data_IF_770217608970
#
_entry.id   IF_770217608970
#
_cell.length_a   1.000
_cell.length_b   1.000
_cell.length_c   1.000
_cell.angle_alpha   90.00
_cell.angle_beta   90.00
_cell.angle_gamma   90.00
#
_symmetry.space_group_name_H-M   'P 1'
#
loop_
_entity.id
_entity.type
_entity.pdbx_description
1 polymer ?
#
# COMPACT_ATOMS: atom_id res chain seq x y z
N UNK A 1 -9.48 -41.31 -29.59
CA UNK A 1 -8.03 -40.79 -29.28
C UNK A 1 -7.94 -39.08 -28.20
N UNK A 2 -9.13 -38.24 -28.73
CA UNK A 2 -8.80 -36.88 -27.87
C UNK A 2 -9.40 -36.89 -26.57
N UNK A 3 -9.83 -37.77 -26.07
CA UNK A 3 -9.76 -37.77 -24.72
C UNK A 3 -8.32 -37.91 -23.58
N UNK A 4 -7.35 -38.29 -24.19
CA UNK A 4 -6.39 -38.14 -23.24
C UNK A 4 -5.96 -36.84 -23.22
N UNK A 5 -5.69 -36.40 -24.31
CA UNK A 5 -5.29 -34.99 -24.73
C UNK A 5 -5.61 -33.65 -23.78
N UNK A 6 -7.06 -34.50 -23.60
CA UNK A 6 -7.63 -32.98 -22.30
C UNK A 6 -7.23 -33.19 -20.98
N UNK A 7 -7.38 -34.65 -20.75
CA UNK A 7 -7.02 -34.77 -18.91
C UNK A 7 -5.38 -34.86 -19.06
N UNK A 8 -4.79 -34.37 -19.81
CA UNK A 8 -3.60 -34.27 -19.68
C UNK A 8 -3.00 -32.75 -19.76
N UNK A 9 -3.78 -32.14 -20.45
CA UNK A 9 -3.74 -30.21 -20.47
C UNK A 9 -4.45 -30.20 -18.72
N UNK A 10 -5.59 -30.89 -18.47
CA UNK A 10 -6.15 -30.07 -16.94
C UNK A 10 -4.83 -30.40 -16.07
N UNK A 11 -4.33 -31.61 -16.31
CA UNK A 11 -3.27 -31.78 -15.26
C UNK A 11 -1.85 -30.87 -14.88
N UNK A 12 -1.37 -30.65 -16.71
CA UNK A 12 -0.14 -29.65 -16.42
C UNK A 12 -0.58 -28.41 -15.84
N UNK A 13 -2.11 -27.51 -16.20
CA UNK A 13 -2.61 -26.66 -15.76
C UNK A 13 -2.65 -26.58 -13.80
N UNK A 14 -3.26 -27.78 -13.56
CA UNK A 14 -3.15 -27.68 -12.00
C UNK A 14 -1.50 -27.78 -11.50
N UNK A 15 -0.86 -28.42 -12.00
CA UNK A 15 0.36 -28.79 -11.46
C UNK A 15 1.12 -27.10 -11.58
N UNK A 16 0.89 -26.06 -12.98
CA UNK A 16 1.54 -25.04 -12.96
C UNK A 16 0.50 -24.25 -11.85
N UNK A 17 -0.92 -24.33 -11.55
CA UNK A 17 -1.27 -23.66 -10.49
C UNK A 17 -0.79 -23.60 -9.21
N UNK A 18 -0.47 -25.35 -8.87
CA UNK A 18 0.23 -25.26 -7.17
C UNK A 18 2.11 -25.04 -7.42
N UNK A 19 2.72 -24.77 -8.74
CA UNK A 19 3.59 -24.47 -8.76
C UNK A 19 3.55 -22.68 -7.82
N UNK A 20 2.81 -22.08 -8.91
CA UNK A 20 2.37 -20.52 -9.05
C UNK A 20 2.02 -20.29 -7.81
N UNK A 21 1.35 -20.75 -6.65
CA UNK A 21 1.09 -20.86 -5.45
C UNK A 21 1.99 -20.95 -4.32
N UNK A 22 2.96 -22.24 -4.45
CA UNK A 22 3.83 -22.11 -3.52
C UNK A 22 5.15 -21.39 -3.81
N UNK A 23 5.37 -20.61 -5.57
CA UNK A 23 6.44 -19.56 -4.90
C UNK A 23 5.95 -18.01 -4.76
N UNK A 24 4.38 -18.15 -4.54
CA UNK A 24 4.03 -16.86 -3.88
C UNK A 24 3.82 -17.01 -2.59
N UNK A 25 3.33 -18.25 -1.66
CA UNK A 25 3.65 -18.28 -0.47
C UNK A 25 4.97 -18.17 -0.10
N UNK A 26 6.38 -18.40 -0.83
CA UNK A 26 7.43 -17.87 -0.41
C UNK A 26 8.03 -16.50 -0.38
N UNK A 27 7.53 -16.01 -1.40
CA UNK A 27 7.80 -14.46 -1.76
C UNK A 27 7.20 -13.80 -0.33
N UNK A 28 5.77 -14.38 0.35
CA UNK A 28 5.36 -13.49 1.54
C UNK A 28 6.94 -13.70 2.87
N UNK A 29 7.31 -14.90 3.12
CA UNK A 29 7.78 -15.53 3.88
C UNK A 29 9.28 -14.09 4.28
N UNK A 30 9.46 -14.29 3.25
CA UNK A 30 10.88 -13.70 2.66
C UNK A 30 10.37 -11.50 3.26
N UNK A 31 9.42 -11.47 2.63
CA UNK A 31 8.88 -10.23 2.97
C UNK A 31 8.55 -9.45 4.39
N UNK A 32 8.22 -10.77 4.98
CA UNK A 32 7.78 -10.94 6.00
C UNK A 32 9.31 -10.55 6.97
N UNK A 33 10.23 -11.23 7.22
CA UNK A 33 11.42 -10.94 7.77
C UNK A 33 12.25 -9.84 7.20
N UNK A 34 11.91 -8.66 6.30
CA UNK A 34 13.09 -7.82 5.94
C UNK A 34 11.71 -6.95 6.66
N UNK A 35 10.64 -6.67 7.08
CA UNK A 35 10.11 -5.69 7.79
C UNK A 35 10.52 -5.53 8.88
N UNK A 36 10.69 -7.00 9.41
CA UNK A 36 11.04 -7.15 11.11
C UNK A 36 12.33 -6.36 11.50
N UNK A 37 13.78 -6.55 10.85
CA UNK A 37 14.55 -6.30 10.34
C UNK A 37 15.19 -4.69 10.09
N UNK A 38 13.90 -4.46 9.50
CA UNK A 38 13.83 -2.79 9.14
C UNK A 38 13.12 -2.57 10.55
N UNK A 39 12.54 -2.71 11.05
CA UNK A 39 11.48 -2.16 12.22
C UNK A 39 12.50 -2.16 13.74
N UNK A 40 13.60 -3.55 13.72
CA UNK A 40 15.03 -3.59 14.74
C UNK A 40 15.94 -2.84 14.00
N UNK A 41 16.38 -1.98 12.99
CA UNK A 41 17.35 -1.29 12.63
C UNK A 41 17.20 0.20 12.95
N UNK A 42 15.97 1.00 13.21
CA UNK A 42 15.89 2.07 13.40
C UNK A 42 14.85 2.62 14.64
N UNK A 43 16.23 3.22 15.72
CA UNK A 43 15.66 3.28 17.08
C UNK A 43 15.20 5.20 16.89
N UNK A 44 14.37 5.29 17.41
CA UNK A 44 13.41 6.40 17.18
C UNK A 44 13.76 7.91 17.19
N UNK A 45 13.27 8.47 15.52
CA UNK A 45 14.03 9.82 15.90
C UNK A 45 14.01 10.59 14.49
N UNK A 46 14.13 10.26 13.57
CA UNK A 46 14.41 10.34 11.92
C UNK A 46 12.78 10.45 10.94
N UNK A 47 12.65 10.84 10.35
CA UNK A 47 11.26 10.75 9.27
C UNK A 47 11.76 9.92 8.66
N UNK A 48 10.94 8.79 8.86
CA UNK A 48 11.59 7.63 7.74
C UNK A 48 11.12 7.61 6.14
N UNK A 49 11.60 8.03 5.73
CA UNK A 49 11.46 8.43 4.02
C UNK A 49 11.51 6.76 3.57
N UNK A 50 12.06 5.73 4.22
CA UNK A 50 11.72 4.13 3.29
C UNK A 50 10.66 3.49 3.36
N UNK A 51 9.77 3.96 5.00
CA UNK A 51 8.57 3.51 4.84
C UNK A 51 7.51 3.99 3.93
N UNK A 52 7.94 5.20 3.34
CA UNK A 52 7.24 5.92 2.80
C UNK A 52 7.02 5.40 1.44
N UNK A 53 8.49 5.17 1.49
CA UNK A 53 8.98 4.39 -0.01
C UNK A 53 8.11 3.21 -0.70
N UNK A 54 8.43 2.45 0.52
CA UNK A 54 8.19 0.78 0.38
C UNK A 54 6.65 0.78 0.22
N UNK A 55 5.52 1.36 0.84
CA UNK A 55 4.24 1.79 0.96
C UNK A 55 3.66 2.21 -0.76
N UNK A 56 4.42 3.00 -1.28
CA UNK A 56 4.13 3.18 -2.61
C UNK A 56 4.52 2.23 -3.65
N UNK A 57 6.14 2.18 -3.04
CA UNK A 57 6.18 0.28 -3.87
C UNK A 57 5.36 -0.72 -3.58
N UNK A 58 5.02 -0.90 -2.63
CA UNK A 58 3.79 -1.99 -2.38
C UNK A 58 2.52 -1.95 -3.14
N UNK A 59 1.96 -0.52 -3.47
CA UNK A 59 1.04 -0.24 -4.42
C UNK A 59 1.07 -0.21 -5.31
N UNK A 60 2.27 -0.48 -6.47
CA UNK A 60 2.47 -0.56 -7.74
C UNK A 60 2.55 -2.02 -8.01
N UNK A 61 3.20 -2.81 -6.97
CA UNK A 61 3.47 -3.88 -6.83
C UNK A 61 2.44 -4.69 -7.00
N UNK A 62 1.23 -4.55 -6.29
CA UNK A 62 -0.07 -5.20 -6.18
C UNK A 62 -0.76 -4.83 -7.60
N UNK A 63 -0.66 -4.08 -8.37
CA UNK A 63 -1.34 -3.40 -9.60
C UNK A 63 -0.55 -4.05 -10.63
N UNK A 64 0.27 -4.18 -10.36
CA UNK A 64 1.51 -5.38 -11.38
C UNK A 64 0.67 -6.40 -11.48
N UNK A 65 1.17 -7.17 -10.34
CA UNK A 65 0.29 -8.38 -10.30
C UNK A 65 -1.49 -8.83 -10.84
N UNK A 66 -2.01 -7.46 -10.56
CA UNK A 66 -2.85 -7.69 -11.22
C UNK A 66 -3.39 -7.87 -12.61
N UNK A 67 -2.37 -6.55 -13.51
CA UNK A 67 -2.29 -6.71 -14.35
C UNK A 67 -1.68 -7.69 -15.35
N UNK A 68 -0.42 -8.80 -14.49
CA UNK A 68 -0.22 -9.60 -14.93
C UNK A 68 -1.27 -10.81 -15.00
N UNK A 69 -1.86 -11.04 -14.18
CA UNK A 69 -2.96 -12.00 -13.96
C UNK A 69 -4.07 -11.44 -15.30
N UNK A 70 -4.38 -10.07 -15.50
CA UNK A 70 -5.38 -10.16 -16.55
C UNK A 70 -4.60 -10.48 -17.89
N UNK A 71 -3.42 -10.04 -18.25
CA UNK A 71 -2.94 -10.22 -19.53
C UNK A 71 -2.76 -11.72 -19.56
N UNK A 72 -2.54 -12.75 -18.42
CA UNK A 72 -2.27 -14.43 -18.96
C UNK A 72 -3.79 -14.51 -18.93
N UNK A 73 -4.71 -13.84 -18.73
CA UNK A 73 -6.06 -14.73 -19.14
C UNK A 73 -6.27 -14.17 -19.98
N UNK A 74 -6.48 -13.26 -20.79
CA UNK A 74 -6.72 -13.03 -22.04
C UNK A 74 -5.78 -13.99 -22.91
N UNK A 75 -4.34 -14.29 -22.88
CA UNK A 75 -3.70 -15.21 -23.75
C UNK A 75 -4.31 -16.46 -23.33
N UNK A 76 -4.70 -16.57 -22.53
CA UNK A 76 -5.13 -17.90 -22.08
C UNK A 76 -6.41 -18.08 -23.08
N UNK A 77 -7.45 -17.48 -22.71
CA UNK A 77 -8.43 -17.74 -23.02
C UNK A 77 -8.52 -17.09 -25.03
N UNK A 78 -7.76 -16.12 -25.21
CA UNK A 78 -7.65 -16.08 -26.69
C UNK A 78 -7.32 -17.46 -27.35
N UNK A 79 -6.14 -17.61 -26.87
CA UNK A 79 -5.19 -19.08 -27.52
C UNK A 79 -6.31 -20.09 -26.97
N UNK A 80 -6.78 -20.26 -26.28
CA UNK A 80 -7.82 -21.40 -26.17
C UNK A 80 -9.40 -21.20 -27.28
N UNK A 81 -9.67 -20.19 -27.23
CA UNK A 81 -10.89 -19.60 -28.64
C UNK A 81 -10.10 -19.94 -30.16
N UNK A 82 -8.71 -19.23 -30.43
CA UNK A 82 -7.77 -19.87 -31.59
C UNK A 82 -7.77 -21.71 -31.87
N UNK A 83 -8.11 -22.28 -30.92
CA UNK A 83 -8.07 -23.82 -31.02
C UNK A 83 -9.41 -24.51 -31.35
N UNK A 84 -10.33 -23.12 -31.20
CA UNK A 84 -11.63 -24.04 -31.49
C UNK A 84 -12.29 -24.81 -30.38
N UNK A 85 -11.61 -24.95 -29.26
CA UNK A 85 -12.58 -25.70 -27.86
C UNK A 85 -13.98 -25.77 -28.19
N UNK A 86 -14.56 -27.24 -28.49
CA UNK A 86 -16.28 -26.92 -27.73
C UNK A 86 -16.66 -26.12 -26.54
N UNK A 87 -17.83 -25.09 -27.11
CA UNK A 87 -17.72 -23.62 -26.47
C UNK A 87 -18.22 -23.75 -24.78
N UNK A 88 -18.65 -25.27 -24.88
CA UNK A 88 -19.07 -25.11 -23.05
C UNK A 88 -17.23 -25.55 -21.84
N UNK A 89 -16.82 -26.50 -22.44
CA UNK A 89 -15.12 -26.14 -22.07
C UNK A 89 -14.65 -25.45 -22.09
N UNK A 90 -14.70 -24.53 -22.96
CA UNK A 90 -14.20 -22.69 -23.09
C UNK A 90 -14.62 -22.44 -22.08
N UNK A 91 -16.14 -21.97 -22.07
CA UNK A 91 -16.71 -21.26 -20.78
C UNK A 91 -16.53 -21.70 -19.12
N UNK A 92 -16.26 -23.37 -19.34
CA UNK A 92 -15.92 -23.23 -17.78
C UNK A 92 -14.35 -22.99 -17.42
N UNK A 93 -13.38 -23.24 -18.29
CA UNK A 93 -12.01 -22.69 -17.82
C UNK A 93 -12.07 -21.07 -18.24
N UNK A 94 -12.53 -20.08 -19.19
CA UNK A 94 -12.50 -19.08 -18.94
C UNK A 94 -13.30 -18.68 -18.06
N UNK A 95 -14.30 -19.39 -17.34
CA UNK A 95 -14.83 -19.27 -16.21
C UNK A 95 -14.17 -18.95 -14.73
N UNK A 96 -13.57 -20.11 -14.62
CA UNK A 96 -12.76 -20.36 -13.55
C UNK A 96 -11.77 -19.53 -13.46
N UNK A 97 -10.58 -19.51 -14.57
CA UNK A 97 -9.87 -18.23 -14.48
C UNK A 97 -10.42 -16.97 -14.27
N UNK A 98 -11.53 -16.48 -14.81
CA UNK A 98 -12.07 -15.37 -14.14
C UNK A 98 -12.69 -14.83 -12.92
N UNK A 99 -12.81 -15.86 -12.43
CA UNK A 99 -13.18 -15.90 -11.15
C UNK A 99 -11.71 -15.57 -10.37
N UNK A 100 -10.81 -16.24 -10.67
CA UNK A 100 -9.71 -16.08 -10.11
C UNK A 100 -8.79 -14.62 -10.67
N UNK A 101 -9.20 -13.73 -11.21
CA UNK A 101 -8.78 -12.59 -11.71
C UNK A 101 -9.69 -11.85 -10.66
N UNK A 102 -11.03 -11.99 -10.80
CA UNK A 102 -12.17 -11.50 -10.40
C UNK A 102 -11.91 -11.29 -8.33
N UNK A 103 -11.04 -12.55 -7.89
CA UNK A 103 -10.78 -12.45 -6.11
C UNK A 103 -9.81 -11.78 -6.25
N UNK A 104 -8.45 -11.99 -6.90
CA UNK A 104 -7.56 -10.95 -7.09
C UNK A 104 -7.93 -9.33 -6.65
N UNK A 105 -8.40 -9.26 -7.98
CA UNK A 105 -8.80 -7.51 -7.88
C UNK A 105 -9.61 -7.34 -6.66
N UNK A 106 -10.78 -8.09 -6.16
CA UNK A 106 -11.48 -8.03 -4.83
C UNK A 106 -10.09 -7.67 -3.68
N UNK A 107 -9.01 -8.75 -3.44
CA UNK A 107 -7.96 -8.42 -2.46
C UNK A 107 -7.58 -7.31 -2.60
N UNK A 108 -6.97 -7.01 -3.92
CA UNK A 108 -6.09 -5.25 -4.08
C UNK A 108 -6.87 -4.47 -3.46
N UNK A 109 -8.77 -4.15 -3.76
CA UNK A 109 -9.47 -2.92 -3.45
C UNK A 109 -9.34 -3.10 -2.16
N UNK A 110 -9.84 -4.27 -1.39
CA UNK A 110 -9.78 -4.27 -0.03
C UNK A 110 -8.47 -4.09 0.40
N UNK A 111 -7.71 -4.23 0.56
CA UNK A 111 -6.08 -3.76 0.64
C UNK A 111 -5.92 -2.40 0.40
N UNK A 112 -6.38 -1.97 -0.67
CA UNK A 112 -6.53 -0.24 -0.20
C UNK A 112 -7.07 0.65 0.12
N UNK A 113 -8.51 -0.09 0.14
CA UNK A 113 -9.58 0.57 1.39
C UNK A 113 -9.03 0.41 3.03
N UNK A 114 -8.36 -0.68 3.14
CA UNK A 114 -7.42 -0.89 4.91
C UNK A 114 -6.56 -0.02 4.78
N UNK A 115 -5.61 0.09 4.22
CA UNK A 115 -4.61 0.98 4.00
C UNK A 115 -5.07 2.73 4.05
N UNK A 116 -6.33 2.94 3.30
CA UNK A 116 -6.56 4.39 3.44
C UNK A 116 -7.67 4.62 4.74
N UNK A 117 -7.85 3.31 5.24
CA UNK A 117 -8.45 3.59 7.03
C UNK A 117 -7.65 3.57 7.75
N UNK A 118 -6.02 3.09 7.55
CA UNK A 118 -4.92 3.41 8.70
C UNK A 118 -4.72 4.37 8.73
N UNK A 119 -4.32 5.13 7.43
CA UNK A 119 -3.43 6.17 7.17
C UNK A 119 -4.79 7.38 7.56
N UNK A 120 -5.78 7.96 7.60
CA UNK A 120 -6.81 8.08 8.92
C UNK A 120 -6.55 8.37 9.76
N UNK A 121 -6.15 6.87 10.59
CA UNK A 121 -6.16 6.99 11.97
C UNK A 121 -4.73 7.62 12.39
N UNK A 122 -3.91 6.96 11.34
CA UNK A 122 -2.62 7.56 11.72
C UNK A 122 -2.11 9.35 11.88
N UNK A 123 -3.17 9.58 10.82
CA UNK A 123 -2.96 11.17 10.85
C UNK A 123 -3.78 11.80 11.69
N UNK A 124 -4.92 11.36 12.46
CA UNK A 124 -5.50 11.47 13.48
C UNK A 124 -4.53 11.58 14.76
N UNK A 125 -3.85 10.62 15.17
CA UNK A 125 -2.81 10.54 16.03
C UNK A 125 -1.98 11.49 16.20
N UNK A 126 -1.25 11.40 14.89
CA UNK A 126 0.20 12.52 14.43
C UNK A 126 -0.63 14.02 14.76
N UNK A 127 -1.71 14.30 14.17
CA UNK A 127 -2.53 15.60 14.79
C UNK A 127 -2.89 15.93 16.38
N UNK A 128 -2.90 15.40 16.77
CA UNK A 128 -3.03 14.73 18.47
C UNK A 128 -1.55 15.36 18.82
N UNK A 129 -0.58 14.31 18.52
CA UNK A 129 0.94 14.78 18.75
C UNK A 129 1.37 15.87 18.88
N UNK A 130 0.77 16.63 17.26
CA UNK A 130 1.71 17.88 17.51
C UNK A 130 0.10 18.91 17.84
N UNK A 131 -0.52 18.40 17.94
CA UNK A 131 -1.06 19.74 19.21
C UNK A 131 -0.72 19.85 20.55
N UNK A 132 -0.73 18.76 20.86
CA UNK A 132 -0.02 18.52 22.36
C UNK A 132 1.48 19.37 22.45
N UNK A 133 1.95 18.97 21.35
CA UNK A 133 3.65 19.58 21.10
C UNK A 133 3.85 20.81 20.74
N UNK A 134 2.52 21.31 20.31
CA UNK A 134 2.52 22.89 20.30
C UNK A 134 2.93 23.80 20.98
N UNK A 135 3.97 24.17 21.25
CA UNK A 135 4.62 25.14 22.19
C UNK A 135 3.67 26.11 22.53
N UNK A 136 2.72 26.07 23.56
CA UNK A 136 1.38 26.70 24.20
C UNK A 136 2.13 28.31 23.76
N UNK A 137 1.73 28.70 22.25
CA UNK A 137 2.43 29.85 21.90
C UNK A 137 1.61 31.38 23.41
N UNK A 138 3.14 31.86 24.01
CA UNK A 138 2.93 32.72 25.17
C UNK A 138 2.97 33.91 24.07
N UNK A 139 2.85 33.97 22.60
CA UNK A 139 2.27 34.63 21.58
C UNK A 139 1.29 35.46 22.24
N UNK A 140 0.40 36.31 23.24
CA UNK A 140 -0.40 37.22 23.57
C UNK A 140 -0.90 38.28 22.21
N UNK A 141 -1.11 37.54 20.99
CA UNK A 141 -1.58 38.25 20.23
C UNK A 141 -2.60 39.27 20.99
N UNK A 142 -2.28 40.50 20.84
CA UNK A 142 -3.03 41.42 21.92
C UNK A 142 -3.84 42.35 20.30
N UNK A 143 -4.84 42.29 20.17
CA UNK A 143 -5.88 43.49 19.23
C UNK A 143 -5.40 44.80 20.00
N UNK A 144 -5.21 45.62 18.95
CA UNK A 144 -5.24 47.03 19.15
C UNK A 144 -6.68 46.94 19.69
N UNK A 145 -7.27 48.22 20.27
CA UNK A 145 -8.44 48.95 20.16
C UNK A 145 -9.16 49.44 19.21
N UNK A 146 -8.48 49.13 17.87
CA UNK A 146 -9.01 49.36 16.49
C UNK A 146 -9.04 48.00 15.72
N UNK A 147 -8.92 46.75 16.34
CA UNK A 147 -9.18 45.61 15.50
C UNK A 147 -8.15 45.32 14.64
N UNK A 148 -6.82 45.69 14.62
CA UNK A 148 -5.80 45.79 14.04
C UNK A 148 -4.71 44.14 14.72
N UNK A 149 -4.14 43.46 14.11
CA UNK A 149 -3.42 42.23 14.68
C UNK A 149 -1.70 43.06 14.99
N UNK A 150 -1.68 43.35 16.20
CA UNK A 150 -0.19 43.84 16.25
C UNK A 150 0.51 42.84 16.52
N UNK A 151 2.13 42.67 15.20
CA UNK A 151 3.15 41.36 15.78
C UNK A 151 3.58 42.12 16.93
N UNK A 152 3.27 41.51 17.93
CA UNK A 152 4.55 42.20 18.94
C UNK A 152 5.58 41.09 18.85
N UNK A 153 6.47 42.52 18.76
CA UNK A 153 7.84 41.84 17.91
C UNK A 153 8.54 41.69 19.26
N UNK A 154 9.28 40.11 19.66
CA UNK A 154 9.89 40.01 20.43
C UNK A 154 10.88 40.71 21.05
N UNK A 155 11.31 41.52 20.37
CA UNK A 155 13.25 42.63 20.92
C UNK A 155 12.95 42.88 22.14
N UNK A 156 11.81 42.94 23.16
CA UNK A 156 12.18 43.13 24.94
C UNK A 156 12.76 42.31 25.66
N UNK A 157 12.50 40.99 24.94
CA UNK A 157 12.96 39.89 25.79
C UNK A 157 14.71 40.28 25.64
N UNK A 158 15.10 39.91 24.78
CA UNK A 158 16.71 40.14 24.22
C UNK A 158 17.03 40.81 24.65
N UNK A 159 16.39 42.28 25.10
CA UNK A 159 16.94 43.31 26.25
C UNK A 159 16.98 43.01 27.38
N UNK A 160 16.40 42.51 28.13
CA UNK A 160 16.73 41.87 29.51
C UNK A 160 17.56 41.13 29.98
N UNK A 161 17.95 39.78 29.08
CA UNK A 161 18.78 39.18 29.05
C UNK A 161 19.91 39.47 29.01
N UNK A 162 20.25 40.25 28.10
CA UNK A 162 21.79 41.31 28.10
C UNK A 162 22.01 41.85 29.41
N UNK A 163 21.06 42.14 29.87
CA UNK A 163 21.15 43.69 31.60
C UNK A 163 21.79 42.73 32.18
N UNK A 164 21.67 41.21 32.42
CA UNK A 164 21.74 40.56 33.88
C UNK A 164 22.59 39.62 33.80
N UNK A 165 24.00 39.55 32.67
CA UNK A 165 24.79 38.72 32.28
C UNK A 165 26.11 40.14 32.40
N UNK A 166 25.53 41.19 32.69
CA UNK A 166 27.13 42.68 32.80
C UNK A 166 27.12 42.70 34.18
#
# INVERSE_FOLDING_TARGET
MMVFGVVELIFLVIIFMVVMALATMKTRSINAKKQRAAEAAFPEGKPDFDSIRQRVERRFHRRYELAAHIVMYLVIVGGLWALRLPGMALALIAGAWGLVVLIHGLQILFAEMSDSAIEREIERERSRFYEADKPKRSQHLRLSDEGELLDVIEEEWEAEEKYKRG
#
